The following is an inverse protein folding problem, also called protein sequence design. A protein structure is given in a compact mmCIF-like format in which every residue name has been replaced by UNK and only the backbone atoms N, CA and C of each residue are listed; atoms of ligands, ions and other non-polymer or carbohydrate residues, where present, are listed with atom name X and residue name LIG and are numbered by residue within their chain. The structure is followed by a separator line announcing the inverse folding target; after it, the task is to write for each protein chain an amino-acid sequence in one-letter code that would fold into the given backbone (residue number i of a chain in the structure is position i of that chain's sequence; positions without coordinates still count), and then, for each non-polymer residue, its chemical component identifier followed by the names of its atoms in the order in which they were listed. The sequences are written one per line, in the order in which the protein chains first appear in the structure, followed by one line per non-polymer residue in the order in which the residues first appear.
data_IF_531319016515
#
_entry.id   IF_531319016515
#
_cell.length_a   1.000
_cell.length_b   1.000
_cell.length_c   1.000
_cell.angle_alpha   90.00
_cell.angle_beta   90.00
_cell.angle_gamma   90.00
#
_symmetry.space_group_name_H-M   'P 1'
#
loop_
_entity.id
_entity.type
_entity.pdbx_description
1 polymer ?
#
# COMPACT_ATOMS: atom_id res chain seq x y z
N UNK A 1 -37.33 -19.19 36.36
CA UNK A 1 -36.75 -18.10 36.16
C UNK A 1 -35.01 -18.60 35.36
N UNK A 2 -35.55 -18.39 33.90
CA UNK A 2 -34.25 -18.56 33.32
C UNK A 2 -33.87 -16.86 32.95
N UNK A 3 -33.15 -15.94 33.52
CA UNK A 3 -32.65 -15.51 33.45
C UNK A 3 -31.39 -15.28 31.87
N UNK A 4 -32.18 -14.52 30.54
CA UNK A 4 -31.27 -14.70 29.38
C UNK A 4 -30.79 -13.61 29.07
N UNK A 5 -29.13 -13.66 29.73
CA UNK A 5 -28.21 -12.56 29.65
C UNK A 5 -28.29 -12.13 27.68
N UNK A 6 -28.49 -11.65 27.33
CA UNK A 6 -28.06 -11.01 26.39
C UNK A 6 -26.97 -10.35 26.26
N UNK A 7 -26.04 -10.96 25.83
CA UNK A 7 -24.36 -9.78 25.71
C UNK A 7 -24.53 -9.58 24.40
N UNK A 8 -24.91 -8.09 24.32
CA UNK A 8 -24.84 -7.56 23.09
C UNK A 8 -23.38 -7.06 23.37
N UNK A 9 -22.47 -7.92 22.80
CA UNK A 9 -20.85 -7.42 22.88
C UNK A 9 -20.74 -6.22 21.36
N UNK A 10 -21.10 -5.13 21.83
CA UNK A 10 -20.55 -4.25 20.36
C UNK A 10 -19.23 -4.06 20.73
N UNK A 11 -18.70 -5.24 20.04
CA UNK A 11 -17.50 -4.92 19.63
C UNK A 11 -16.86 -3.89 18.51
N UNK A 12 -16.91 -2.79 18.68
CA UNK A 12 -16.02 -2.19 17.76
C UNK A 12 -14.03 -2.81 17.47
N UNK A 13 -14.86 -3.99 16.95
CA UNK A 13 -13.14 -4.89 16.50
C UNK A 13 -12.78 -3.30 15.41
N UNK A 14 -11.47 -3.10 16.36
CA UNK A 14 -10.92 -2.20 15.99
C UNK A 14 -10.16 -2.77 14.67
N UNK A 15 -10.29 -2.18 13.63
CA UNK A 15 -10.22 -2.97 12.34
C UNK A 15 -8.57 -2.79 12.45
N UNK A 16 -7.61 -3.21 12.54
CA UNK A 16 -6.22 -3.60 12.14
C UNK A 16 -6.04 -3.59 10.58
N UNK A 17 -6.43 -2.36 9.95
CA UNK A 17 -5.82 -3.70 8.23
C UNK A 17 -4.22 -3.10 8.04
N UNK A 18 -3.62 -3.98 7.60
CA UNK A 18 -2.41 -4.78 7.44
C UNK A 18 -2.36 -4.35 5.37
N UNK A 19 -0.84 -4.09 5.02
CA UNK A 19 -1.03 -4.00 3.69
C UNK A 19 -0.91 -6.02 3.21
N UNK A 20 -0.57 -6.73 3.96
CA UNK A 20 -0.70 -7.90 3.88
C UNK A 20 -2.34 -8.87 3.58
N UNK A 21 -3.11 -7.87 3.75
CA UNK A 21 -4.70 -8.25 3.65
C UNK A 21 -5.15 -8.44 2.40
N UNK A 22 -3.87 -7.44 1.03
CA UNK A 22 -4.76 -7.94 -0.06
C UNK A 22 -4.29 -9.25 -0.38
N UNK A 23 -3.64 -9.95 0.18
CA UNK A 23 -2.86 -11.14 -0.25
C UNK A 23 -4.04 -12.49 -1.02
N UNK A 24 -3.65 -12.99 -2.00
CA UNK A 24 -5.42 -13.56 -2.94
C UNK A 24 -6.11 -12.93 -2.92
N UNK A 25 -6.46 -11.27 -2.57
CA UNK A 25 -7.75 -10.51 -3.26
C UNK A 25 -7.55 -11.03 -5.02
N UNK A 26 -9.12 -11.16 -5.10
CA UNK A 26 -9.55 -11.24 -6.81
C UNK A 26 -10.67 -10.25 -6.71
N UNK A 27 -10.29 -9.92 -8.11
CA UNK A 27 -11.63 -9.23 -8.26
C UNK A 27 -11.79 -8.99 -10.30
N UNK A 28 -12.77 -9.34 -10.98
CA UNK A 28 -13.04 -8.59 -12.44
C UNK A 28 -13.24 -7.45 -12.29
N UNK A 29 -12.66 -7.15 -13.69
CA UNK A 29 -12.69 -6.01 -14.65
C UNK A 29 -13.23 -5.97 -15.62
N UNK A 30 -14.35 -5.00 -15.98
CA UNK A 30 -14.67 -5.21 -17.84
C UNK A 30 -14.18 -3.19 -18.25
N UNK A 31 -13.01 -3.36 -18.94
CA UNK A 31 -12.22 -2.39 -19.63
C UNK A 31 -13.47 -1.35 -20.77
N UNK A 32 -14.77 -2.70 -21.04
CA UNK A 32 -15.73 -1.87 -22.07
C UNK A 32 -16.56 -0.58 -21.12
N UNK A 33 -16.92 -0.90 -19.64
CA UNK A 33 -17.30 0.04 -18.95
C UNK A 33 -16.81 0.61 -17.65
N UNK A 34 -15.65 -0.22 -17.41
CA UNK A 34 -14.73 0.59 -17.00
C UNK A 34 -14.02 2.19 -16.95
N UNK A 35 -14.29 3.00 -16.95
CA UNK A 35 -13.97 4.23 -17.48
C UNK A 35 -13.15 4.66 -16.79
N UNK A 36 -13.03 4.81 -14.97
CA UNK A 36 -12.13 5.42 -14.40
C UNK A 36 -10.33 4.37 -14.32
N UNK A 37 -9.38 5.15 -13.86
CA UNK A 37 -8.54 4.25 -13.53
C UNK A 37 -7.99 3.83 -12.00
N UNK A 38 -8.92 4.50 -11.24
CA UNK A 38 -9.00 3.93 -9.73
C UNK A 38 -9.59 3.45 -9.53
N UNK A 39 -9.63 1.78 -8.90
CA UNK A 39 -10.98 0.90 -8.36
C UNK A 39 -11.03 0.43 -7.01
N UNK A 40 -11.84 0.53 -6.89
CA UNK A 40 -12.36 0.43 -5.37
C UNK A 40 -12.38 -0.86 -5.18
N UNK A 41 -11.96 -1.38 -4.77
CA UNK A 41 -11.74 -3.25 -4.44
C UNK A 41 -11.99 -3.60 -3.14
N UNK A 42 -11.98 -2.83 -1.88
CA UNK A 42 -12.52 -2.86 -0.87
C UNK A 42 -12.68 -1.55 -0.19
N UNK A 43 -13.67 -1.73 0.87
CA UNK A 43 -14.25 -0.76 1.87
C UNK A 43 -14.70 -0.88 2.88
N UNK A 44 -14.94 -0.71 3.86
CA UNK A 44 -15.39 -0.86 4.87
C UNK A 44 -15.62 0.88 6.35
N UNK A 45 -16.22 0.21 7.26
CA UNK A 45 -16.29 1.85 8.29
C UNK A 45 -14.58 2.99 8.48
N UNK A 46 -13.41 1.73 8.27
CA UNK A 46 -12.31 2.14 8.97
C UNK A 46 -11.24 2.68 7.48
N UNK A 47 -11.41 1.88 6.76
CA UNK A 47 -10.28 1.82 5.26
C UNK A 47 -10.95 1.73 4.18
N UNK A 48 -10.42 2.20 2.77
CA UNK A 48 -10.73 2.00 1.25
C UNK A 48 -9.35 1.41 1.01
N UNK A 49 -9.69 0.03 0.23
CA UNK A 49 -8.19 0.08 -0.77
C UNK A 49 -8.80 0.39 -2.07
N UNK A 50 -7.50 0.76 -3.03
CA UNK A 50 -8.09 1.12 -4.33
C UNK A 50 -6.80 0.63 -5.18
N UNK A 51 -7.15 0.17 -6.34
CA UNK A 51 -6.14 -0.42 -7.28
C UNK A 51 -5.97 0.72 -8.38
N UNK A 52 -5.23 0.94 -8.76
CA UNK A 52 -4.90 1.52 -10.06
C UNK A 52 -4.90 0.88 -11.25
N UNK A 53 -5.19 1.12 -12.10
CA UNK A 53 -5.65 0.00 -13.37
C UNK A 53 -5.05 0.82 -14.21
N UNK A 54 -3.93 0.19 -14.69
CA UNK A 54 -2.95 0.61 -15.92
C UNK A 54 -3.33 -0.16 -16.99
N UNK A 55 -4.31 0.03 -18.06
CA UNK A 55 -4.41 -0.13 -19.12
C UNK A 55 -3.77 -0.82 -20.16
N UNK A 56 -2.58 -0.56 -20.03
CA UNK A 56 -1.23 -0.89 -20.80
C UNK A 56 -1.01 -2.43 -20.60
N UNK A 57 -1.50 -3.12 -19.81
CA UNK A 57 -1.23 -4.99 -19.46
C UNK A 57 -2.65 -5.44 -19.64
N UNK A 58 -3.40 -4.72 -20.80
CA UNK A 58 -4.45 -5.79 -20.77
C UNK A 58 -4.73 -6.09 -22.23
N UNK A 59 -3.80 -5.73 -23.25
CA UNK A 59 -3.89 -6.15 -24.42
C UNK A 59 -3.29 -7.26 -24.77
N UNK A 60 -4.00 -8.39 -24.93
CA UNK A 60 -3.27 -9.59 -24.56
C UNK A 60 -4.26 -10.83 -24.89
N UNK A 61 -3.80 -11.80 -25.32
CA UNK A 61 -4.77 -12.97 -25.93
C UNK A 61 -6.01 -13.21 -24.67
N UNK A 62 -7.39 -13.73 -25.13
CA UNK A 62 -8.27 -14.71 -24.73
C UNK A 62 -8.04 -15.61 -24.00
N UNK A 63 -7.67 -16.28 -22.69
CA UNK A 63 -7.63 -17.49 -22.48
C UNK A 63 -5.87 -17.27 -21.39
N UNK A 64 -5.25 -16.43 -21.78
CA UNK A 64 -3.91 -16.14 -21.64
C UNK A 64 -3.99 -15.75 -20.01
N UNK A 65 -2.59 -15.53 -19.34
CA UNK A 65 -2.40 -14.83 -18.29
C UNK A 65 -1.63 -14.35 -18.10
N UNK A 66 -1.44 -13.09 -17.65
CA UNK A 66 0.43 -12.22 -17.37
C UNK A 66 0.28 -11.91 -16.41
N UNK A 67 1.50 -11.94 -15.14
CA UNK A 67 2.50 -11.40 -14.45
C UNK A 67 2.49 -10.36 -14.78
N UNK A 68 2.46 -9.03 -14.19
CA UNK A 68 2.81 -7.62 -13.89
C UNK A 68 2.89 -7.48 -12.09
N UNK A 69 3.25 -5.84 -11.90
CA UNK A 69 3.13 -5.27 -10.89
C UNK A 69 1.64 -4.30 -10.97
N UNK A 70 1.15 -4.25 -9.61
CA UNK A 70 0.21 -3.18 -9.77
C UNK A 70 0.26 -2.24 -8.29
N UNK A 71 -0.29 -0.95 -8.64
CA UNK A 71 -0.15 -0.32 -8.02
C UNK A 71 -1.78 0.29 -7.04
N UNK A 72 -1.36 -0.20 -5.63
CA UNK A 72 -2.41 -0.30 -4.62
C UNK A 72 -2.56 0.80 -3.85
N UNK A 73 -3.85 1.70 -2.99
CA UNK A 73 -3.77 2.84 -2.38
C UNK A 73 -4.63 2.12 -0.89
N UNK A 74 -3.92 2.32 -0.33
CA UNK A 74 -4.92 1.92 0.92
C UNK A 74 -4.80 3.46 1.93
N UNK A 75 -6.15 3.48 2.15
CA UNK A 75 -6.57 4.74 2.37
C UNK A 75 -7.24 4.56 4.09
N UNK A 76 -6.89 5.16 4.71
CA UNK A 76 -7.08 5.44 6.40
C UNK A 76 -8.05 6.60 6.17
N UNK A 77 -9.09 6.14 6.65
CA UNK A 77 -10.78 7.21 6.79
C UNK A 77 -10.30 7.85 8.19
N UNK A 78 -9.19 7.46 8.88
CA UNK A 78 -9.24 8.01 10.61
C UNK A 78 -8.38 8.86 10.41
N UNK A 79 -7.15 8.89 9.61
CA UNK A 79 -6.10 9.83 9.15
C UNK A 79 -6.51 10.55 8.08
N UNK A 80 -7.22 10.34 6.94
CA UNK A 80 -7.37 11.18 5.42
C UNK A 80 -6.30 10.69 4.99
N UNK A 81 -5.40 9.95 5.18
CA UNK A 81 -4.11 9.77 4.38
C UNK A 81 -4.61 8.31 3.72
N UNK A 82 -3.45 8.17 2.98
CA UNK A 82 -3.56 7.11 1.78
C UNK A 82 -1.77 6.51 2.33
N UNK A 83 -1.79 5.04 2.03
CA UNK A 83 -0.36 4.84 1.63
C UNK A 83 -0.43 3.61 0.52
N UNK A 84 0.28 4.46 -0.62
CA UNK A 84 0.61 4.23 -2.24
C UNK A 84 1.98 2.87 -1.92
N UNK A 85 1.69 1.65 -2.67
CA UNK A 85 2.71 0.61 -2.49
C UNK A 85 2.40 -0.06 -3.95
N UNK A 86 3.53 -1.02 -4.33
CA UNK A 86 3.09 -1.86 -5.46
C UNK A 86 3.43 -3.34 -4.91
N UNK A 87 2.41 -4.32 -5.75
CA UNK A 87 2.54 -5.28 -5.24
C UNK A 87 2.29 -6.15 -6.63
N UNK A 88 2.72 -7.45 -6.67
CA UNK A 88 2.28 -8.09 -7.59
C UNK A 88 1.19 -8.49 -8.12
N UNK A 89 1.25 -8.66 -9.36
CA UNK A 89 -0.58 -8.81 -9.81
C UNK A 89 -0.59 -10.12 -11.08
N UNK A 90 -1.49 -11.37 -11.41
CA UNK A 90 -1.66 -11.74 -12.06
C UNK A 90 -2.96 -11.60 -12.77
N UNK A 91 -3.10 -11.18 -14.23
CA UNK A 91 -4.29 -10.70 -15.16
C UNK A 91 -4.69 -12.13 -15.76
N UNK A 92 -5.71 -12.29 -15.48
CA UNK A 92 -6.36 -13.62 -16.84
C UNK A 92 -7.47 -12.91 -17.85
N UNK A 93 -7.28 -12.79 -19.17
CA UNK A 93 -8.12 -12.65 -20.28
C UNK A 93 -9.34 -13.73 -20.12
N UNK A 94 -10.64 -13.32 -19.24
CA UNK A 94 -11.22 -14.35 -19.36
C UNK A 94 -11.91 -13.93 -20.57
N UNK A 95 -12.30 -13.52 -21.11
CA UNK A 95 -13.24 -13.65 -22.10
C UNK A 95 -13.48 -11.61 -22.67
N UNK A 96 -13.98 -11.23 -23.76
CA UNK A 96 -13.97 -10.27 -24.77
C UNK A 96 -13.67 -8.71 -23.47
N UNK A 97 -12.77 -8.27 -23.37
CA UNK A 97 -12.74 -6.64 -22.61
C UNK A 97 -12.93 -7.61 -20.67
N UNK A 98 -12.93 -8.04 -20.41
CA UNK A 98 -13.40 -9.04 -18.95
C UNK A 98 -12.07 -9.71 -18.53
N UNK A 99 -11.86 -8.81 -17.55
CA UNK A 99 -10.11 -9.76 -16.56
C UNK A 99 -10.20 -10.00 -15.25
N UNK A 100 -9.79 -11.08 -14.95
CA UNK A 100 -9.84 -11.59 -13.78
C UNK A 100 -8.21 -10.51 -13.39
N UNK A 101 -8.11 -10.56 -12.20
CA UNK A 101 -6.95 -9.79 -11.21
C UNK A 101 -6.78 -10.25 -9.99
N UNK A 102 -6.17 -10.70 -9.50
CA UNK A 102 -5.20 -11.64 -8.30
C UNK A 102 -4.15 -10.70 -8.09
N UNK A 103 -4.28 -10.19 -6.77
CA UNK A 103 -3.06 -9.58 -6.20
C UNK A 103 -2.49 -10.35 -5.15
N UNK A 104 -1.18 -10.36 -4.97
CA UNK A 104 -0.12 -11.36 -3.95
C UNK A 104 0.89 -10.13 -3.32
N UNK A 105 0.97 -9.78 -2.35
CA UNK A 105 2.13 -9.47 -2.11
C UNK A 105 3.55 -9.40 -2.41
N UNK A 106 3.67 -10.66 -3.28
CA UNK A 106 5.38 -10.45 -3.79
C UNK A 106 5.91 -11.10 -2.83
N UNK A 107 5.56 -11.27 -1.86
CA UNK A 107 7.01 -11.46 -0.43
C UNK A 107 7.56 -12.68 -0.68
N UNK A 108 8.66 -12.93 -0.77
CA UNK A 108 8.87 -13.93 -0.47
C UNK A 108 9.84 -14.37 1.02
N UNK A 109 9.09 -14.82 1.68
CA UNK A 109 9.79 -14.87 3.47
C UNK A 109 9.16 -13.46 4.04
N UNK A 110 10.74 -12.61 3.85
CA UNK A 110 10.56 -11.87 4.15
C UNK A 110 10.67 -10.28 4.01
N UNK A 111 11.11 -10.16 2.44
CA UNK A 111 10.88 -9.34 1.76
C UNK A 111 10.06 -8.83 0.69
N UNK A 112 9.72 -7.38 0.77
CA UNK A 112 8.91 -6.81 -0.41
C UNK A 112 9.82 -7.05 -1.61
N UNK A 113 8.70 -6.75 -2.55
CA UNK A 113 9.36 -6.79 -4.38
C UNK A 113 10.09 -5.79 -4.34
N UNK A 114 8.89 -4.44 -3.76
CA UNK A 114 9.70 -3.22 -3.59
C UNK A 114 9.46 -2.34 -2.69
N UNK A 115 10.45 -1.62 -2.24
CA UNK A 115 10.53 -1.01 -0.89
C UNK A 115 10.43 0.50 -0.86
N UNK A 116 10.12 1.07 -2.23
CA UNK A 116 9.87 2.51 -2.30
C UNK A 116 8.14 2.54 -2.40
N UNK A 117 7.75 3.39 -1.57
CA UNK A 117 6.56 3.97 -0.95
C UNK A 117 6.33 5.06 -1.08
N UNK A 118 4.57 5.42 -0.83
CA UNK A 118 4.57 6.99 -0.98
C UNK A 118 3.24 7.19 0.14
N UNK A 119 2.97 8.44 0.65
CA UNK A 119 1.97 8.60 1.60
C UNK A 119 1.19 10.21 0.50
N UNK A 120 0.01 9.76 0.39
CA UNK A 120 -1.05 10.49 -0.02
C UNK A 120 -2.18 11.35 1.16
N UNK A 121 -2.06 12.35 0.15
CA UNK A 121 -3.52 13.16 1.06
C UNK A 121 -4.59 12.45 0.92
N UNK A 122 -5.97 12.75 0.91
CA UNK A 122 -7.63 12.52 0.76
C UNK A 122 -7.80 12.62 -0.79
N UNK A 123 -6.97 14.08 -1.55
CA UNK A 123 -6.89 13.55 -2.77
C UNK A 123 -6.28 13.14 -3.80
N UNK A 124 -5.73 12.25 -2.94
CA UNK A 124 -4.46 11.47 -3.64
C UNK A 124 -3.16 12.23 -4.21
N UNK A 125 -2.92 13.18 -3.48
CA UNK A 125 -1.71 14.19 -3.78
C UNK A 125 -0.66 13.45 -3.27
N UNK A 126 0.90 13.08 -3.91
CA UNK A 126 1.52 12.92 -3.09
C UNK A 126 2.34 13.94 -1.71
N UNK A 127 2.44 13.58 -0.39
CA UNK A 127 2.75 14.51 0.59
C UNK A 127 4.16 13.93 1.15
N UNK A 128 4.24 12.55 1.24
CA UNK A 128 5.34 12.16 1.64
C UNK A 128 6.09 10.97 0.64
N UNK A 129 7.13 10.84 0.68
CA UNK A 129 8.02 9.57 0.78
C UNK A 129 8.31 8.56 1.72
N UNK A 130 8.39 7.55 1.11
CA UNK A 130 8.50 6.24 2.78
C UNK A 130 9.58 5.46 1.64
N UNK A 131 10.12 5.09 2.48
CA UNK A 131 11.65 3.64 2.23
C UNK A 131 11.44 2.72 3.06
N UNK A 132 11.10 2.13 2.51
CA UNK A 132 11.42 0.10 3.38
C UNK A 132 12.80 0.13 3.32
N UNK A 133 13.25 -0.30 4.23
CA UNK A 133 14.99 -0.67 4.71
C UNK A 133 15.05 -2.18 5.81
N UNK A 134 15.53 -3.26 5.23
CA UNK A 134 16.08 -4.50 6.30
C UNK A 134 17.16 -4.44 6.25
N UNK A 135 17.79 -5.11 7.33
CA UNK A 135 18.78 -6.07 7.40
C UNK A 135 18.44 -7.35 8.06
N UNK A 136 19.29 -8.24 6.82
CA UNK A 136 19.12 -9.53 7.41
C UNK A 136 19.94 -9.90 8.23
N UNK A 137 19.99 -10.39 9.83
CA UNK A 137 20.85 -10.38 10.36
C UNK A 137 21.94 -11.33 10.22
N UNK A 138 23.25 -11.82 10.54
CA UNK A 138 24.08 -12.98 10.47
C UNK A 138 23.26 -14.10 11.50
N UNK A 139 23.29 -14.84 11.00
CA UNK A 139 22.47 -16.51 11.32
C UNK A 139 22.42 -16.68 13.24
N UNK A 140 21.30 -16.26 13.70
CA UNK A 140 21.26 -16.17 14.91
C UNK A 140 20.20 -14.89 15.70
N UNK A 141 20.14 -13.72 14.73
CA UNK A 141 19.79 -12.52 15.37
C UNK A 141 18.34 -12.15 15.21
N UNK A 142 17.67 -11.61 15.90
CA UNK A 142 16.41 -11.02 15.21
C UNK A 142 16.41 -9.95 14.18
N UNK A 143 15.43 -10.17 12.92
CA UNK A 143 15.55 -9.47 12.03
C UNK A 143 14.94 -8.20 12.45
N UNK A 144 15.90 -6.64 11.41
CA UNK A 144 15.62 -5.56 11.93
C UNK A 144 15.06 -5.26 10.84
N UNK A 145 14.17 -4.30 10.92
CA UNK A 145 13.45 -3.71 9.41
C UNK A 145 13.15 -1.91 10.28
N UNK A 146 13.30 -0.97 9.06
CA UNK A 146 13.13 0.29 9.68
C UNK A 146 12.12 0.92 8.23
N UNK A 147 11.37 2.42 8.10
CA UNK A 147 10.96 2.72 7.88
C UNK A 147 11.61 4.31 7.83
N UNK A 148 12.09 5.16 6.80
CA UNK A 148 12.32 6.15 6.68
C UNK A 148 11.03 6.76 5.85
N UNK A 149 10.92 7.97 6.38
CA UNK A 149 9.82 9.30 5.62
C UNK A 149 10.01 10.33 5.61
N UNK A 150 10.18 10.51 4.43
CA UNK A 150 10.76 12.50 4.17
C UNK A 150 9.26 12.90 3.15
N UNK A 151 9.39 14.32 3.73
CA UNK A 151 8.59 15.22 3.36
C UNK A 151 8.43 15.65 2.00
N UNK A 152 7.74 15.80 0.84
CA UNK A 152 8.19 15.81 -0.55
C UNK A 152 8.65 17.29 -0.54
N UNK A 153 8.03 18.47 -0.05
CA UNK A 153 8.11 19.54 -0.61
C UNK A 153 9.76 20.40 -0.24
N UNK A 154 9.93 19.53 1.27
CA UNK A 154 11.45 20.17 1.45
C UNK A 154 12.60 19.23 1.80
N UNK A 155 11.99 18.06 1.72
CA UNK A 155 13.39 17.00 1.55
C UNK A 155 14.68 16.69 2.77
N UNK A 156 14.50 18.07 3.56
CA UNK A 156 14.78 17.85 4.96
C UNK A 156 14.57 17.14 6.29
N UNK A 157 13.10 16.68 5.79
CA UNK A 157 12.53 16.57 7.49
C UNK A 157 12.59 15.18 6.99
N UNK A 158 13.25 14.28 7.92
CA UNK A 158 12.49 12.84 7.46
C UNK A 158 12.97 12.36 8.81
N UNK A 159 12.08 11.44 9.56
CA UNK A 159 12.70 10.27 10.45
C UNK A 159 12.79 8.64 9.94
N UNK A 160 13.19 7.69 10.77
CA UNK A 160 13.46 6.48 10.93
C UNK A 160 12.68 6.02 11.79
N UNK A 161 12.01 5.11 11.61
CA UNK A 161 10.98 4.13 12.68
C UNK A 161 11.38 3.25 12.61
N UNK A 162 11.48 2.41 13.45
CA UNK A 162 12.03 1.09 13.91
C UNK A 162 10.60 0.46 13.59
N UNK A 163 10.71 -0.88 13.07
CA UNK A 163 9.49 -1.94 12.63
C UNK A 163 9.61 -3.34 13.47
N UNK A 164 8.18 -3.24 14.45
CA UNK A 164 8.59 -4.71 14.93
C UNK A 164 8.65 -5.84 14.10
N UNK A 165 8.13 -6.05 12.49
CA UNK A 165 8.12 -6.84 11.58
C UNK A 165 8.31 -6.48 10.21
N UNK A 166 8.19 -6.91 9.34
CA UNK A 166 8.00 -6.54 7.65
C UNK A 166 6.91 -5.49 7.84
N UNK A 167 6.96 -4.16 7.21
CA UNK A 167 6.13 -3.32 6.78
C UNK A 167 4.81 -3.85 6.30
N UNK A 168 4.73 -4.86 5.37
CA UNK A 168 3.45 -5.40 5.05
C UNK A 168 2.47 -6.02 6.50
N UNK A 169 3.28 -6.51 7.27
CA UNK A 169 1.69 -7.08 8.68
C UNK A 169 2.24 -6.18 9.27
N UNK A 170 2.66 -4.93 9.41
CA UNK A 170 2.52 -3.25 10.14
C UNK A 170 1.28 -3.11 9.97
N UNK A 171 0.84 -2.45 11.23
CA UNK A 171 -0.96 -1.73 11.13
C UNK A 171 -0.61 -0.36 10.07
N UNK A 172 -1.53 -0.23 9.34
CA UNK A 172 -1.28 0.99 8.49
C UNK A 172 -1.92 2.24 9.10
N UNK A 173 -2.60 1.91 10.60
CA UNK A 173 -2.39 3.28 10.86
C UNK A 173 -1.39 3.55 11.87
N UNK A 174 -0.48 2.58 12.50
CA UNK A 174 0.73 2.64 13.20
C UNK A 174 1.84 3.33 12.59
N UNK A 175 1.88 3.33 10.93
CA UNK A 175 2.72 4.16 9.78
C UNK A 175 2.32 5.25 9.60
N UNK A 176 1.26 5.75 9.79
CA UNK A 176 0.39 6.82 9.54
C UNK A 176 0.45 7.78 11.07
N UNK A 177 0.23 7.23 11.88
CA UNK A 177 0.66 7.46 13.35
C UNK A 177 2.18 8.52 13.65
N UNK A 178 3.04 8.03 12.78
CA UNK A 178 4.04 8.57 12.69
C UNK A 178 4.55 9.91 11.44
N UNK A 179 3.52 9.95 10.68
CA UNK A 179 3.84 11.15 10.11
C UNK A 179 3.61 12.41 11.00
N UNK A 180 2.65 12.87 12.04
CA UNK A 180 2.82 13.86 12.62
C UNK A 180 4.00 14.62 13.31
N UNK A 181 4.95 13.39 13.54
CA UNK A 181 6.20 13.61 14.26
C UNK A 181 7.29 14.23 12.76
N UNK A 182 7.28 14.04 11.79
CA UNK A 182 7.61 14.86 10.78
C UNK A 182 8.25 16.06 10.57
N UNK A 183 7.63 16.90 10.66
CA UNK A 183 7.49 18.62 11.12
C UNK A 183 8.56 18.50 12.45
N UNK A 184 8.22 18.02 13.42
CA UNK A 184 9.29 17.97 14.30
C UNK A 184 10.40 17.84 14.84
N UNK A 185 11.11 16.65 13.79
CA UNK A 185 12.35 16.01 13.83
C UNK A 185 13.52 17.02 13.24
N UNK A 186 14.73 16.57 13.73
CA UNK A 186 15.42 17.78 13.47
C UNK A 186 15.83 17.31 11.59
N UNK A 187 15.84 18.57 10.78
CA UNK A 187 16.29 19.33 9.92
C UNK A 187 18.23 18.20 9.76
N UNK A 188 17.64 17.35 8.87
CA UNK A 188 19.00 16.48 8.63
C UNK A 188 20.04 17.52 7.82
N UNK A 189 21.70 17.39 8.08
CA UNK A 189 22.62 18.72 7.33
C UNK A 189 22.50 18.16 6.05
N UNK A 190 22.36 17.12 5.48
CA UNK A 190 22.31 16.96 4.21
C UNK A 190 20.52 16.62 3.77
N UNK A 191 19.77 17.71 2.58
CA UNK A 191 18.53 16.93 2.51
C UNK A 191 18.54 16.09 1.28
N UNK A 192 19.32 14.99 1.37
CA UNK A 192 19.29 14.19 0.06
C UNK A 192 18.29 13.51 0.26
N UNK A 193 17.20 13.11 -1.03
CA UNK A 193 16.00 12.55 -1.58
C UNK A 193 16.53 11.21 -1.07
N UNK A 194 15.12 10.35 -0.03
CA UNK A 194 15.36 8.71 -0.03
C UNK A 194 15.26 8.25 -1.08
N UNK A 195 14.18 8.66 -2.05
CA UNK A 195 13.95 7.59 -3.41
C UNK A 195 14.73 8.54 -4.33
N UNK A 196 15.00 8.06 -5.43
CA UNK A 196 15.75 8.04 -6.70
C UNK A 196 14.69 9.02 -7.84
N UNK A 197 15.25 9.24 -9.19
CA UNK A 197 14.32 9.46 -10.19
C UNK A 197 13.91 8.40 -10.98
N UNK A 198 14.79 7.04 -10.85
CA UNK A 198 14.36 5.72 -11.11
C UNK A 198 12.93 5.48 -10.55
N UNK A 199 12.96 5.59 -9.29
CA UNK A 199 11.37 5.10 -8.52
C UNK A 199 10.22 5.74 -8.58
N UNK A 200 10.61 7.35 -9.16
CA UNK A 200 9.79 7.94 -9.62
C UNK A 200 8.79 7.38 -10.89
N UNK A 201 9.89 7.38 -11.58
CA UNK A 201 9.74 6.69 -13.25
C UNK A 201 8.97 5.49 -12.99
N UNK A 202 9.28 4.47 -12.26
CA UNK A 202 8.76 2.96 -12.40
C UNK A 202 7.82 2.50 -11.46
N UNK A 203 7.66 3.42 -10.44
CA UNK A 203 6.80 2.60 -8.91
C UNK A 203 5.49 3.87 -9.05
N UNK A 204 5.48 4.81 -9.05
CA UNK A 204 4.97 6.07 -8.80
C UNK A 204 4.47 6.56 -9.80
N UNK A 205 2.88 6.70 -10.32
CA UNK A 205 2.20 7.34 -11.24
C UNK A 205 2.11 8.61 -11.25
N UNK A 206 2.35 9.17 -12.71
CA UNK A 206 2.72 11.05 -12.75
C UNK A 206 1.29 11.70 -11.84
N UNK A 207 0.18 10.55 -12.15
CA UNK A 207 -1.28 11.45 -11.82
C UNK A 207 -2.06 9.94 -11.24
N UNK A 208 -2.46 10.17 -10.34
CA UNK A 208 -3.77 9.36 -9.61
C UNK A 208 -5.28 9.96 -10.35
N UNK A 209 -5.90 9.68 -11.27
CA UNK A 209 -6.68 10.05 -12.01
C UNK A 209 -8.06 9.56 -11.12
N UNK A 210 -8.96 10.14 -10.38
CA UNK A 210 -9.93 9.52 -9.86
C UNK A 210 -11.03 9.18 -10.90
#
# INVERSE_FOLDING_TARGET
MIILLAFIININIFSQMKMADIENREFSINLKTEKRNLLKVFDDNHYSIYYILDKRDFDFKVGSSINSTANVIFFSKKYNKSILTVFRQNIYHKKKSIYDIKLSTGSHDKYMLVSSMAILDENFDYEYFMKYSYMSPPEEENYTSWITIQNIKDNCNTISIDLKNHIIYENIDNILDNISKVSNYEKIKNCDSIIYNRDFNEYFPKKIIK
#
